data_IF_637573560133
#
_entry.id   IF_637573560133
#
_cell.length_a   1.000
_cell.length_b   1.000
_cell.length_c   1.000
_cell.angle_alpha   90.00
_cell.angle_beta   90.00
_cell.angle_gamma   90.00
#
_symmetry.space_group_name_H-M   'P 1'
#
loop_
_entity.id
_entity.type
_entity.pdbx_description
1 polymer ?
#
# COMPACT_ATOMS: atom_id res chain seq x y z
N UNK A 1 51.62 -19.68 19.39
CA UNK A 1 51.14 -19.33 17.94
C UNK A 1 49.69 -19.89 17.51
N UNK A 2 49.37 -18.42 17.35
CA UNK A 2 47.45 -18.30 16.68
C UNK A 2 46.22 -18.14 17.65
N UNK A 3 46.22 -17.08 18.06
CA UNK A 3 44.36 -16.34 18.11
C UNK A 3 43.85 -16.82 17.97
N UNK A 4 42.92 -17.48 18.06
CA UNK A 4 41.57 -17.81 17.19
C UNK A 4 40.47 -16.64 17.35
N UNK A 5 40.07 -15.30 16.38
CA UNK A 5 39.47 -14.64 16.52
C UNK A 5 38.41 -15.44 15.66
N UNK A 6 37.18 -15.58 15.54
CA UNK A 6 36.44 -16.27 14.82
C UNK A 6 35.53 -15.28 14.83
N UNK A 7 34.91 -14.37 13.94
CA UNK A 7 33.74 -13.19 13.69
C UNK A 7 32.61 -13.54 14.28
N UNK A 8 32.48 -12.12 14.28
CA UNK A 8 31.08 -11.79 14.93
C UNK A 8 30.02 -12.13 13.64
N UNK A 9 29.60 -13.00 13.81
CA UNK A 9 28.43 -12.73 13.01
C UNK A 9 27.74 -11.89 12.87
N UNK A 10 27.71 -10.60 11.98
CA UNK A 10 26.85 -9.87 11.44
C UNK A 10 25.53 -10.78 11.15
N UNK A 11 24.96 -10.46 11.58
CA UNK A 11 23.15 -11.01 11.66
C UNK A 11 22.78 -10.02 10.04
N UNK A 12 23.17 -10.42 9.18
CA UNK A 12 22.73 -9.85 7.37
C UNK A 12 20.81 -10.26 7.65
N UNK A 13 20.63 -8.71 8.40
CA UNK A 13 19.06 -8.88 8.09
C UNK A 13 18.73 -8.75 7.43
N UNK A 14 17.89 -9.81 6.99
CA UNK A 14 16.64 -9.99 5.70
C UNK A 14 16.78 -8.54 4.98
N UNK A 15 17.10 -8.21 4.40
CA UNK A 15 16.84 -7.16 3.12
C UNK A 15 15.70 -7.06 2.70
N UNK A 16 14.39 -6.84 2.25
CA UNK A 16 13.60 -7.14 1.62
C UNK A 16 13.77 -6.87 0.16
N UNK A 17 13.41 -7.73 -0.73
CA UNK A 17 13.72 -7.41 -2.02
C UNK A 17 12.78 -6.13 -2.76
N UNK A 18 13.58 -5.50 -3.30
CA UNK A 18 12.66 -4.27 -3.86
C UNK A 18 11.60 -4.42 -4.50
N UNK A 19 11.26 -5.46 -5.33
CA UNK A 19 9.98 -5.91 -5.83
C UNK A 19 9.93 -7.08 -5.53
N UNK A 20 8.50 -7.62 -5.70
CA UNK A 20 7.71 -9.23 -5.15
C UNK A 20 6.71 -9.46 -5.30
N UNK A 21 6.20 -10.54 -5.29
CA UNK A 21 4.84 -10.97 -4.96
C UNK A 21 4.54 -12.28 -3.94
N UNK A 22 3.61 -12.39 -3.13
CA UNK A 22 3.01 -12.97 -2.40
C UNK A 22 1.68 -12.91 -1.89
N UNK A 23 1.33 -14.63 -1.72
CA UNK A 23 -0.21 -14.44 -1.13
C UNK A 23 -0.44 -14.00 -0.02
N UNK A 24 -1.37 -13.35 0.77
CA UNK A 24 -1.62 -12.52 1.42
C UNK A 24 -2.69 -12.37 2.17
N UNK A 25 -2.84 -11.61 2.88
CA UNK A 25 -4.21 -11.15 3.64
C UNK A 25 -4.37 -9.29 3.63
N UNK A 26 -4.81 -8.95 4.27
CA UNK A 26 -5.08 -7.07 4.61
C UNK A 26 -3.86 -6.96 5.56
N UNK A 27 -3.71 -7.78 6.45
CA UNK A 27 -2.54 -7.69 7.53
C UNK A 27 -0.91 -7.47 6.69
N UNK A 28 -0.71 -8.54 6.32
CA UNK A 28 0.11 -8.77 4.53
C UNK A 28 0.40 -7.65 3.79
N UNK A 29 -0.56 -6.86 3.75
CA UNK A 29 -0.48 -6.13 2.72
C UNK A 29 0.24 -4.79 3.54
N UNK A 30 -0.48 -4.54 4.80
CA UNK A 30 -0.14 -3.01 5.35
C UNK A 30 1.55 -3.54 6.12
N UNK A 31 1.37 -4.75 6.43
CA UNK A 31 2.99 -5.09 7.10
C UNK A 31 4.28 -4.84 6.07
N UNK A 32 3.96 -5.02 4.77
CA UNK A 32 4.67 -5.08 3.54
C UNK A 32 5.10 -3.21 2.93
N UNK A 33 4.24 -2.48 3.33
CA UNK A 33 3.99 -0.68 2.84
C UNK A 33 5.06 -0.78 4.38
N UNK A 34 5.18 -1.07 5.49
CA UNK A 34 6.03 -0.45 6.76
C UNK A 34 7.10 -1.30 6.36
N UNK A 35 7.30 -2.73 5.80
CA UNK A 35 8.54 -3.08 5.58
C UNK A 35 9.16 -1.81 4.36
N UNK A 36 8.74 -1.74 3.30
CA UNK A 36 9.30 -0.48 2.99
C UNK A 36 10.15 0.58 2.75
N UNK A 37 8.69 1.23 3.39
CA UNK A 37 8.61 2.53 4.42
C UNK A 37 10.59 2.43 4.83
N UNK A 38 10.67 1.20 5.87
CA UNK A 38 11.95 1.41 6.09
C UNK A 38 13.11 0.81 5.74
N UNK A 39 12.74 0.76 4.42
CA UNK A 39 14.37 0.45 3.32
C UNK A 39 15.12 1.70 3.16
N UNK A 40 14.38 2.42 3.32
CA UNK A 40 14.98 3.73 2.65
C UNK A 40 14.88 4.29 1.31
N UNK A 41 13.64 3.67 0.62
CA UNK A 41 13.49 3.72 -0.96
C UNK A 41 13.05 5.32 -1.02
N UNK A 42 13.24 5.89 -2.08
CA UNK A 42 12.30 7.21 -2.27
C UNK A 42 10.94 7.21 -2.61
N UNK A 43 10.66 6.13 -3.34
CA UNK A 43 9.27 6.23 -3.93
C UNK A 43 9.45 4.21 -3.68
N UNK A 44 8.12 3.82 -3.78
CA UNK A 44 7.63 2.45 -3.68
C UNK A 44 6.27 2.85 -3.68
N UNK A 45 5.56 1.56 -4.31
CA UNK A 45 4.03 0.84 -4.03
C UNK A 45 4.04 -0.28 -3.76
N UNK A 46 3.02 -0.55 -2.82
CA UNK A 46 2.34 -1.83 -2.80
C UNK A 46 1.06 -2.01 -3.38
N UNK A 47 0.44 -2.88 -3.86
CA UNK A 47 -0.89 -3.77 -4.33
C UNK A 47 -1.50 -4.57 -3.87
N UNK A 48 -2.92 -4.19 -3.81
CA UNK A 48 -3.49 -5.41 -2.50
C UNK A 48 -4.38 -5.94 -3.71
N UNK A 49 -4.54 -7.23 -4.13
CA UNK A 49 -5.63 -7.88 -5.05
C UNK A 49 -6.24 -8.78 -4.90
N UNK A 50 -7.28 -9.05 -5.22
CA UNK A 50 -8.35 -9.81 -5.00
C UNK A 50 -7.96 -11.32 -5.78
N UNK A 51 -7.82 -12.41 -5.60
CA UNK A 51 -7.10 -13.65 -5.76
C UNK A 51 -8.64 -14.11 -7.28
N UNK A 52 -9.30 -14.18 -6.39
CA UNK A 52 -10.72 -14.84 -7.25
C UNK A 52 -11.67 -13.40 -7.61
N UNK A 53 -10.93 -12.08 -7.91
CA UNK A 53 -11.78 -10.98 -8.66
C UNK A 53 -11.22 -9.76 -9.27
N UNK A 54 -11.73 -9.26 -9.58
CA UNK A 54 -11.02 -8.09 -10.31
C UNK A 54 -10.86 -6.84 -9.55
N UNK A 55 -11.30 -6.72 -8.25
CA UNK A 55 -10.98 -5.49 -7.15
C UNK A 55 -9.40 -5.57 -6.75
N UNK A 56 -8.31 -4.49 -7.02
CA UNK A 56 -7.49 -4.01 -6.17
C UNK A 56 -7.58 -2.62 -5.77
N UNK A 57 -6.76 -2.88 -4.72
CA UNK A 57 -6.01 -0.87 -4.28
C UNK A 57 -4.79 -1.02 -4.05
N UNK A 58 -4.28 0.04 -3.90
CA UNK A 58 -2.65 0.15 -4.31
C UNK A 58 -2.41 1.22 -2.74
N UNK A 59 -1.56 0.97 -2.42
CA UNK A 59 -0.77 3.09 -1.93
C UNK A 59 0.40 2.70 -2.86
N UNK A 60 0.51 4.29 -2.93
CA UNK A 60 2.20 4.55 -3.48
C UNK A 60 2.27 5.74 -2.30
N UNK A 61 3.92 5.31 -2.25
CA UNK A 61 4.92 6.41 -1.59
C UNK A 61 5.92 6.71 -1.59
N UNK A 62 5.99 8.56 -1.48
CA UNK A 62 7.21 9.15 -2.46
C UNK A 62 7.78 9.43 -1.13
N UNK A 63 9.11 10.09 -0.75
CA UNK A 63 9.86 10.83 -0.40
C UNK A 63 9.25 12.74 -0.22
N UNK A 64 9.34 13.22 0.01
CA UNK A 64 9.50 14.86 -0.16
C UNK A 64 10.46 15.34 0.09
N UNK A 65 11.11 16.44 -0.45
CA UNK A 65 12.11 17.44 -0.22
C UNK A 65 13.01 17.17 1.12
N UNK A 66 12.24 17.15 2.25
CA UNK A 66 12.33 17.06 3.73
C UNK A 66 12.67 15.74 3.81
N UNK A 67 12.85 15.00 3.05
CA UNK A 67 13.17 12.86 3.20
C UNK A 67 11.86 13.06 4.16
N UNK A 68 10.22 13.09 4.37
CA UNK A 68 9.48 12.60 5.07
C UNK A 68 9.22 11.65 3.72
N UNK A 69 7.85 10.58 3.97
CA UNK A 69 7.49 9.93 2.89
C UNK A 69 5.84 10.51 3.93
N UNK A 70 5.21 10.25 2.40
CA UNK A 70 3.82 10.93 1.98
C UNK A 70 3.16 9.72 1.14
N UNK A 71 1.90 9.37 1.08
CA UNK A 71 1.16 8.18 1.00
C UNK A 71 0.37 8.35 -0.09
N UNK A 72 -0.22 7.65 -0.53
CA UNK A 72 -1.51 7.97 -1.97
C UNK A 72 -2.59 6.35 -1.88
N UNK A 73 -2.66 6.83 -1.03
CA UNK A 73 -4.52 5.43 -1.63
C UNK A 73 -4.59 5.44 -3.25
N UNK A 74 -4.84 4.31 -3.74
CA UNK A 74 -4.54 4.61 -5.47
C UNK A 74 -5.92 3.37 -5.41
N UNK A 75 -7.42 4.12 -6.41
CA UNK A 75 -8.29 3.18 -6.39
C UNK A 75 -8.26 3.43 -7.90
N UNK A 76 -8.32 2.22 -8.68
CA UNK A 76 -8.38 2.10 -10.08
C UNK A 76 -10.22 2.81 -10.12
N UNK A 77 -10.34 3.57 -11.28
CA UNK A 77 -12.02 4.01 -12.05
C UNK A 77 -12.02 2.93 -13.05
N UNK A 78 -12.78 1.90 -12.62
CA UNK A 78 -13.29 0.97 -13.44
C UNK A 78 -14.64 0.60 -13.21
N UNK A 79 -15.25 -0.34 -14.54
CA UNK A 79 -16.57 -0.51 -14.11
C UNK A 79 -17.13 -1.09 -12.84
N UNK A 80 -16.22 -1.73 -12.36
CA UNK A 80 -16.34 -2.80 -10.98
C UNK A 80 -16.09 -1.35 -9.45
N UNK A 81 -16.02 -0.85 -9.86
CA UNK A 81 -15.18 0.85 -8.55
C UNK A 81 -15.65 1.78 -8.65
N UNK A 82 -16.62 2.07 -10.38
CA UNK A 82 -17.27 3.80 -9.99
C UNK A 82 -17.86 3.99 -9.02
N UNK A 83 -19.21 2.94 -9.13
CA UNK A 83 -20.13 2.93 -7.76
C UNK A 83 -19.45 3.41 -6.41
N UNK A 84 -18.40 2.65 -6.17
CA UNK A 84 -17.59 2.75 -4.86
C UNK A 84 -16.69 4.19 -4.55
N UNK A 85 -16.36 4.33 -5.73
CA UNK A 85 -15.28 6.16 -5.93
C UNK A 85 -15.93 7.27 -5.43
N UNK A 86 -17.50 6.70 -5.66
CA UNK A 86 -18.42 8.10 -4.95
C UNK A 86 -18.29 8.15 -3.88
N UNK A 87 -18.55 6.98 -3.77
CA UNK A 87 -18.50 6.80 -1.85
C UNK A 87 -17.18 6.93 -0.69
N UNK A 88 -15.81 7.00 -1.58
CA UNK A 88 -14.69 6.89 -1.35
C UNK A 88 -14.34 8.21 -1.31
N UNK A 89 -14.35 9.09 -2.14
CA UNK A 89 -14.52 10.60 -2.64
C UNK A 89 -14.83 10.95 -1.63
N UNK A 90 -16.28 11.37 -0.99
CA UNK A 90 -17.27 11.56 -0.37
C UNK A 90 -16.64 11.72 1.12
N UNK A 91 -16.04 10.67 1.49
CA UNK A 91 -15.45 9.90 2.95
C UNK A 91 -14.22 10.86 2.99
N UNK A 92 -13.22 10.61 1.98
CA UNK A 92 -12.09 11.36 1.66
C UNK A 92 -12.45 13.56 2.31
N UNK A 93 -13.50 13.78 1.61
CA UNK A 93 -14.02 14.79 1.48
C UNK A 93 -14.18 14.94 3.17
N UNK A 94 -15.07 14.54 3.78
CA UNK A 94 -15.83 14.31 5.07
C UNK A 94 -14.41 14.34 6.25
N UNK A 95 -13.21 13.83 5.91
CA UNK A 95 -12.36 13.50 6.79
C UNK A 95 -11.18 14.81 6.24
N UNK A 96 -11.51 15.37 5.55
CA UNK A 96 -10.21 16.93 4.97
C UNK A 96 -9.59 16.65 4.03
N UNK A 97 -9.73 15.05 3.87
CA UNK A 97 -8.40 14.93 2.75
C UNK A 97 -8.32 15.13 1.19
N UNK A 98 -7.21 15.24 1.03
CA UNK A 98 -7.30 15.71 -0.17
C UNK A 98 -7.53 14.38 -1.79
N UNK A 99 -8.37 14.11 -2.14
CA UNK A 99 -8.66 13.43 -3.03
C UNK A 99 -9.06 14.19 -4.08
N UNK A 100 -8.49 13.48 -5.56
CA UNK A 100 -8.47 13.95 -6.55
C UNK A 100 -8.93 12.57 -8.13
N UNK A 101 -8.80 12.78 -8.79
CA UNK A 101 -9.95 11.85 -9.82
C UNK A 101 -8.88 12.04 -10.98
N UNK A 102 -7.70 11.54 -11.03
CA UNK A 102 -6.21 11.65 -12.24
C UNK A 102 -6.69 10.77 -13.38
N UNK A 103 -6.78 11.20 -14.74
CA UNK A 103 -7.02 10.77 -15.77
C UNK A 103 -5.30 10.37 -16.02
N UNK A 104 -5.32 8.81 -16.30
CA UNK A 104 -4.13 7.42 -16.65
C UNK A 104 -4.52 6.81 -17.63
N UNK A 105 -3.53 6.88 -18.45
CA UNK A 105 -3.58 5.53 -19.36
C UNK A 105 -3.04 4.43 -18.73
N UNK A 106 -4.21 3.15 -18.54
CA UNK A 106 -4.93 2.43 -19.22
C UNK A 106 -6.57 2.61 -18.54
N UNK A 107 -6.45 3.70 -17.59
CA UNK A 107 -7.59 3.83 -16.39
C UNK A 107 -6.89 5.33 -15.81
N UNK A 108 -8.29 5.93 -15.40
CA UNK A 108 -7.90 6.65 -13.99
C UNK A 108 -7.92 6.03 -13.25
N UNK A 109 -7.36 6.81 -11.94
CA UNK A 109 -7.47 6.72 -10.59
C UNK A 109 -8.32 7.26 -9.75
N UNK A 110 -8.68 7.08 -8.60
CA UNK A 110 -9.18 8.16 -7.66
C UNK A 110 -8.23 7.87 -6.64
N UNK A 111 -7.12 9.23 -6.29
CA UNK A 111 -6.11 9.11 -5.42
C UNK A 111 -6.56 10.04 -4.00
N UNK A 112 -6.21 9.68 -3.10
CA UNK A 112 -6.18 10.34 -1.61
C UNK A 112 -5.25 10.16 -0.70
N UNK A 113 -4.60 11.34 -0.30
CA UNK A 113 -3.27 11.65 0.47
C UNK A 113 -3.29 11.73 1.35
N UNK A 114 -2.44 10.90 2.00
CA UNK A 114 -1.93 11.26 3.58
C UNK A 114 -0.86 11.32 4.01
N UNK A 115 -0.26 11.90 5.12
CA UNK A 115 1.15 11.94 5.79
C UNK A 115 1.52 11.34 6.43
N UNK A 116 0.79 10.31 7.00
CA UNK A 116 1.22 8.39 7.63
C UNK A 116 0.54 7.69 6.73
N UNK A 117 1.71 6.35 7.26
CA UNK A 117 1.25 5.23 6.44
C UNK A 117 0.03 5.25 7.92
N UNK A 118 -0.03 5.21 8.83
CA UNK A 118 -1.22 4.90 9.96
C UNK A 118 -2.80 5.36 9.36
N UNK A 119 -2.62 6.96 9.54
CA UNK A 119 -4.04 7.38 8.70
C UNK A 119 -4.32 6.53 7.40
N UNK A 120 -3.39 6.25 6.37
CA UNK A 120 -3.71 5.59 5.08
C UNK A 120 -4.07 4.07 5.58
N UNK A 121 -3.43 3.30 6.36
CA UNK A 121 -4.12 1.90 6.99
C UNK A 121 -5.52 1.49 7.29
N UNK A 122 -5.60 2.93 8.12
CA UNK A 122 -7.33 3.11 8.97
C UNK A 122 -8.38 3.45 7.78
N UNK A 123 -7.61 4.70 6.66
CA UNK A 123 -8.36 4.22 5.18
C UNK A 123 -8.63 3.54 4.36
N UNK A 124 -7.48 2.82 4.35
CA UNK A 124 -7.56 1.44 3.38
C UNK A 124 -8.28 0.41 4.09
N UNK A 125 -8.35 -0.11 5.36
CA UNK A 125 -9.05 -0.79 6.18
C UNK A 125 -10.75 -0.94 5.72
N UNK A 126 -11.06 0.37 6.19
CA UNK A 126 -11.95 0.85 6.10
C UNK A 126 -12.96 0.74 4.46
N UNK A 127 -12.32 0.86 3.20
CA UNK A 127 -12.21 0.77 2.17
C UNK A 127 -12.65 -0.87 1.85
N UNK A 128 -11.51 -1.81 2.26
CA UNK A 128 -11.95 -2.90 2.17
C UNK A 128 -13.24 -3.65 2.73
N UNK A 129 -12.95 -3.06 4.22
CA UNK A 129 -14.05 -3.75 4.72
C UNK A 129 -15.86 -3.44 5.05
N UNK A 130 -15.65 -1.70 4.38
CA UNK A 130 -17.44 -1.17 4.79
C UNK A 130 -17.45 -1.17 2.98
N UNK A 131 -16.62 -0.54 2.29
CA UNK A 131 -16.98 -0.69 0.88
C UNK A 131 -16.97 -1.68 0.21
N UNK A 132 -15.71 -2.72 -0.22
CA UNK A 132 -16.06 -3.37 -0.49
C UNK A 132 -16.97 -4.71 -0.14
N UNK A 133 -16.69 -4.45 0.84
CA UNK A 133 -17.25 -5.24 2.09
C UNK A 133 -16.96 -6.97 1.90
N UNK A 134 -15.30 -6.96 1.73
CA UNK A 134 -14.44 -8.20 1.75
C UNK A 134 -14.01 -8.81 3.32
N UNK A 135 -14.53 -10.40 3.19
CA UNK A 135 -14.22 -10.83 4.74
C UNK A 135 -13.45 -10.74 4.83
N UNK A 136 -12.77 -10.72 5.94
CA UNK A 136 -11.93 -11.03 6.78
C UNK A 136 -10.29 -11.65 6.57
N UNK A 137 -10.80 -13.06 5.99
CA UNK A 137 -10.27 -13.71 5.67
C UNK A 137 -10.32 -14.29 3.93
N UNK A 138 -10.45 -13.02 3.55
CA UNK A 138 -10.13 -12.77 2.02
C UNK A 138 -8.70 -13.20 1.58
N UNK A 139 -8.61 -13.95 0.45
CA UNK A 139 -7.03 -14.15 -0.33
C UNK A 139 -6.93 -13.02 -0.87
N UNK A 140 -5.62 -12.35 -0.85
CA UNK A 140 -5.07 -11.61 -2.09
C UNK A 140 -3.90 -12.08 -2.61
N UNK A 141 -3.27 -11.68 -3.68
CA UNK A 141 -2.26 -11.36 -4.12
C UNK A 141 -1.41 -9.78 -4.02
N UNK A 142 -0.32 -9.71 -2.99
CA UNK A 142 0.41 -8.54 -3.12
C UNK A 142 1.76 -8.76 -3.26
N UNK A 143 1.55 -7.70 -3.95
CA UNK A 143 2.53 -7.27 -5.03
C UNK A 143 3.09 -5.92 -4.90
N UNK A 144 5.22 -5.20 -5.07
CA UNK A 144 5.30 -4.44 -4.86
C UNK A 144 6.82 -4.14 -5.25
N UNK A 145 6.87 -3.10 -5.71
CA UNK A 145 7.82 -2.30 -6.27
C UNK A 145 8.06 -1.26 -6.65
#
# INVERSE_FOLDING_TARGET
>A
MKQRLAARQTSTGNVLPLTGSEPGNFETYLARIEALARTGADRFFVTIAETDGPRFIQVSAERDRAGRLTYQFDLPVLDWSAGTADRIEAEATKRGLACRRVPGPPMAFLDVDFETSGDHAVFARWVVTEVFRLPPDSRFEITWG
#
